data_IF_198998155252
#
_entry.id   IF_198998155252
#
_cell.length_a   1.000
_cell.length_b   1.000
_cell.length_c   1.000
_cell.angle_alpha   90.00
_cell.angle_beta   90.00
_cell.angle_gamma   90.00
#
_symmetry.space_group_name_H-M   'P 1'
#
loop_
_entity.id
_entity.type
_entity.pdbx_description
1 polymer ?
#
# COMPACT_ATOMS: atom_id res chain seq x y z
N UNK A 1 31.12 2.32 16.71
CA UNK A 1 30.53 1.96 15.75
C UNK A 1 29.77 3.00 14.74
N UNK A 2 30.34 3.52 13.57
CA UNK A 2 29.13 4.84 13.41
C UNK A 2 27.87 3.78 12.77
N UNK A 3 26.44 4.37 13.62
CA UNK A 3 25.54 3.91 13.31
C UNK A 3 25.15 3.96 11.75
N UNK A 4 24.73 2.76 11.08
CA UNK A 4 24.54 2.96 10.02
C UNK A 4 23.45 3.03 9.38
N UNK A 5 22.42 4.04 8.40
CA UNK A 5 21.88 4.46 8.20
C UNK A 5 21.11 3.66 7.06
N UNK A 6 19.85 3.77 6.61
CA UNK A 6 19.01 3.35 5.53
C UNK A 6 18.82 4.58 4.92
N UNK A 7 18.41 4.19 3.53
CA UNK A 7 17.87 5.35 2.73
C UNK A 7 16.85 4.45 2.45
N UNK A 8 15.50 4.88 2.81
CA UNK A 8 14.20 4.09 2.02
C UNK A 8 13.73 4.94 0.67
N UNK A 9 13.38 4.94 -0.28
CA UNK A 9 13.24 5.36 -1.80
C UNK A 9 11.91 4.62 -2.08
N UNK A 10 10.71 5.61 -2.20
CA UNK A 10 9.60 4.70 -2.85
C UNK A 10 9.25 6.22 -4.00
N UNK A 11 8.72 5.61 -5.32
CA UNK A 11 8.97 6.46 -6.22
C UNK A 11 7.73 6.64 -7.41
N UNK A 12 7.09 7.20 -7.29
CA UNK A 12 5.59 7.34 -8.03
C UNK A 12 5.75 7.98 -9.41
N UNK A 13 5.00 8.05 -10.77
CA UNK A 13 5.05 8.62 -12.03
C UNK A 13 5.37 10.25 -11.32
N UNK A 14 4.86 10.75 -10.57
CA UNK A 14 4.89 12.53 -10.72
C UNK A 14 5.49 12.53 -9.14
N UNK A 15 6.32 11.90 -7.62
CA UNK A 15 6.32 12.15 -6.90
C UNK A 15 7.43 11.37 -6.26
N UNK A 16 8.18 11.34 -5.69
CA UNK A 16 9.30 10.50 -4.67
C UNK A 16 9.04 10.94 -3.68
N UNK A 17 9.11 9.72 -2.24
CA UNK A 17 9.05 10.12 -0.89
C UNK A 17 10.25 9.28 -0.80
N UNK A 18 11.24 9.99 0.28
CA UNK A 18 12.24 9.60 0.98
C UNK A 18 12.23 8.97 2.49
N UNK A 19 12.70 8.66 2.99
CA UNK A 19 13.17 8.26 4.08
C UNK A 19 14.42 7.96 5.16
N UNK A 20 15.03 8.75 5.85
CA UNK A 20 16.10 8.15 6.39
C UNK A 20 16.24 7.60 7.81
N UNK A 21 16.33 6.33 8.22
CA UNK A 21 16.07 5.59 8.81
C UNK A 21 16.99 5.34 9.88
N UNK A 22 17.36 5.60 10.99
CA UNK A 22 18.14 4.63 11.49
C UNK A 22 17.56 3.07 11.88
N UNK A 23 18.66 2.10 11.73
CA UNK A 23 18.01 0.64 11.84
C UNK A 23 17.48 0.14 12.90
N UNK A 24 18.32 0.25 14.18
CA UNK A 24 18.46 0.19 15.50
C UNK A 24 17.23 0.09 16.22
N UNK A 25 17.05 2.14 16.14
CA UNK A 25 15.96 2.77 16.55
C UNK A 25 14.50 2.34 15.47
N UNK A 26 14.84 2.56 14.25
CA UNK A 26 13.22 2.67 13.82
C UNK A 26 12.88 4.24 13.49
N UNK A 27 13.90 5.43 14.23
CA UNK A 27 13.75 6.37 14.19
C UNK A 27 13.89 6.72 12.58
N UNK A 28 13.11 8.11 12.17
CA UNK A 28 13.16 8.30 11.15
C UNK A 28 14.40 9.78 11.32
N UNK A 29 15.27 10.35 10.75
CA UNK A 29 15.93 11.35 11.21
C UNK A 29 15.45 12.43 10.15
N UNK A 30 15.56 12.16 8.88
CA UNK A 30 14.95 12.56 7.40
C UNK A 30 13.91 12.38 6.55
N UNK A 31 13.30 12.95 6.08
CA UNK A 31 11.92 12.51 5.22
C UNK A 31 12.19 13.35 4.33
N UNK A 32 11.73 13.21 2.86
CA UNK A 32 11.23 13.96 1.94
C UNK A 32 10.42 13.65 0.98
N UNK A 33 9.40 14.76 0.35
CA UNK A 33 8.58 14.34 -0.34
C UNK A 33 8.66 15.45 -1.73
N UNK A 34 8.94 14.90 -2.86
CA UNK A 34 8.90 15.64 -4.25
C UNK A 34 7.70 15.27 -5.21
N UNK A 35 7.41 16.54 -5.55
CA UNK A 35 6.14 16.43 -6.08
C UNK A 35 6.01 16.89 -7.16
N UNK A 36 4.97 17.39 -8.34
CA UNK A 36 4.82 17.25 -9.74
C UNK A 36 6.00 17.22 -10.40
N UNK A 37 6.69 16.21 -9.77
CA UNK A 37 7.75 15.62 -11.43
C UNK A 37 7.79 15.53 -12.33
N UNK A 38 8.49 15.61 -13.46
CA UNK A 38 8.51 16.15 -14.94
C UNK A 38 7.78 17.30 -15.41
N UNK A 39 6.85 18.22 -14.32
CA UNK A 39 6.63 20.11 -14.62
C UNK A 39 7.05 20.56 -13.90
N UNK A 40 7.06 22.11 -14.68
CA UNK A 40 8.14 22.93 -14.71
C UNK A 40 8.12 23.33 -13.33
N UNK A 41 6.94 23.35 -12.53
CA UNK A 41 6.74 23.76 -10.78
C UNK A 41 7.07 22.52 -9.69
N UNK A 42 8.00 21.48 -10.83
CA UNK A 42 8.53 20.70 -9.23
C UNK A 42 9.28 21.03 -8.32
N UNK A 43 9.01 20.61 -6.96
CA UNK A 43 9.69 20.85 -6.21
C UNK A 43 9.85 19.43 -5.27
N UNK A 44 10.62 19.77 -4.04
CA UNK A 44 11.33 18.61 -3.04
C UNK A 44 10.99 19.59 -1.50
N UNK A 45 9.74 18.70 -0.44
CA UNK A 45 10.14 18.87 0.86
C UNK A 45 10.59 18.69 1.85
N UNK A 46 11.83 18.67 2.65
CA UNK A 46 12.50 17.99 3.30
C UNK A 46 11.65 18.37 5.05
N UNK A 47 11.61 17.01 5.58
CA UNK A 47 11.43 17.56 6.91
C UNK A 47 12.88 16.60 7.81
N UNK A 48 13.70 17.63 8.47
CA UNK A 48 14.98 17.69 9.39
C UNK A 48 14.32 18.03 11.03
N UNK A 49 14.94 17.64 12.04
CA UNK A 49 14.77 18.24 12.91
C UNK A 49 13.32 18.56 13.70
N UNK A 50 11.66 18.17 12.74
CA UNK A 50 10.84 19.15 13.07
C UNK A 50 10.74 19.98 12.31
N UNK A 51 11.74 20.71 11.67
CA UNK A 51 11.69 21.89 10.62
C UNK A 51 11.39 21.39 9.51
N UNK A 52 10.90 21.98 8.26
CA UNK A 52 10.36 21.69 7.34
C UNK A 52 10.94 22.81 5.98
N UNK A 53 11.78 22.81 4.94
CA UNK A 53 11.81 23.27 3.89
C UNK A 53 11.37 22.98 2.71
N UNK A 54 11.79 23.86 1.82
CA UNK A 54 11.12 23.28 0.22
C UNK A 54 12.46 23.64 -0.90
N UNK A 55 12.59 22.85 -1.59
CA UNK A 55 13.40 23.03 -2.62
C UNK A 55 12.95 23.04 -3.78
N UNK A 56 13.01 24.29 -4.89
CA UNK A 56 12.86 24.42 -6.34
C UNK A 56 13.55 23.32 -7.26
N UNK A 57 12.96 22.21 -7.86
CA UNK A 57 13.22 21.94 -8.82
C UNK A 57 13.40 22.22 -10.24
N UNK A 58 12.91 22.99 -10.50
CA UNK A 58 12.82 23.58 -11.97
C UNK A 58 13.40 23.36 -12.75
N UNK A 59 14.94 23.54 -12.66
CA UNK A 59 16.22 23.25 -13.26
C UNK A 59 16.41 21.75 -13.54
N UNK A 60 16.16 21.02 -12.74
CA UNK A 60 16.07 18.98 -13.04
C UNK A 60 14.19 18.51 -12.77
N UNK A 61 13.55 19.16 -13.12
CA UNK A 61 12.58 18.59 -12.46
C UNK A 61 11.83 16.90 -12.59
N UNK A 62 12.82 15.76 -12.37
CA UNK A 62 12.81 14.56 -12.65
C UNK A 62 13.37 13.98 -11.66
N UNK A 63 13.00 12.59 -11.44
CA UNK A 63 13.66 11.86 -10.50
C UNK A 63 14.91 11.84 -10.06
N UNK A 64 15.83 12.33 -10.74
CA UNK A 64 16.99 12.37 -10.82
C UNK A 64 17.49 13.72 -10.11
N UNK A 65 16.40 14.52 -10.41
CA UNK A 65 16.75 15.93 -9.51
C UNK A 65 16.65 15.59 -8.49
N UNK A 66 15.27 15.17 -8.01
CA UNK A 66 14.77 14.93 -6.94
C UNK A 66 15.93 14.28 -5.92
N UNK A 67 16.76 12.68 -6.07
CA UNK A 67 17.66 12.13 -5.66
C UNK A 67 18.91 12.89 -5.64
N UNK A 68 19.33 14.10 -6.42
CA UNK A 68 20.19 15.13 -6.27
C UNK A 68 20.35 16.26 -5.17
N UNK A 69 18.74 16.30 -4.98
CA UNK A 69 18.38 17.51 -4.40
C UNK A 69 18.48 16.53 -2.48
N UNK A 70 18.09 15.45 -2.25
CA UNK A 70 18.25 14.92 -1.78
C UNK A 70 19.45 14.46 -0.96
N UNK A 71 20.54 14.10 -2.22
CA UNK A 71 22.24 14.07 -1.78
C UNK A 71 22.41 15.43 -1.17
N UNK A 72 21.91 16.46 -1.74
CA UNK A 72 22.50 17.42 -0.98
C UNK A 72 22.38 17.96 0.34
N UNK A 73 20.82 17.51 0.41
CA UNK A 73 20.26 17.72 1.75
C UNK A 73 21.31 17.15 3.01
N UNK A 74 21.33 15.34 2.61
CA UNK A 74 22.12 14.80 3.43
C UNK A 74 23.68 15.23 3.76
N UNK A 75 24.08 15.92 2.60
CA UNK A 75 25.75 16.44 2.70
C UNK A 75 25.28 17.61 3.86
N UNK A 76 24.41 18.16 3.55
CA UNK A 76 24.58 19.70 4.63
C UNK A 76 24.10 19.27 5.94
N UNK A 77 23.84 18.38 6.36
CA UNK A 77 23.39 17.40 7.65
C UNK A 77 24.45 16.81 8.11
N UNK A 78 25.41 16.17 7.30
CA UNK A 78 26.49 15.20 7.82
C UNK A 78 25.89 13.87 7.14
N UNK A 79 24.66 13.46 7.38
CA UNK A 79 24.74 11.61 6.81
C UNK A 79 24.68 11.37 5.96
N UNK A 80 25.44 11.91 4.64
CA UNK A 80 25.34 11.13 3.97
C UNK A 80 26.53 9.98 3.90
N UNK A 81 27.51 10.35 4.59
CA UNK A 81 28.99 9.36 4.94
C UNK A 81 28.23 8.26 5.55
N UNK A 82 26.75 8.34 6.29
CA UNK A 82 26.66 7.49 7.35
C UNK A 82 25.51 6.52 6.66
N UNK A 83 24.85 7.17 5.49
CA UNK A 83 24.04 5.78 4.60
C UNK A 83 24.84 4.84 4.23
N UNK A 84 24.20 3.69 4.87
CA UNK A 84 24.94 2.40 4.44
C UNK A 84 24.45 1.35 3.09
N UNK A 85 22.94 1.51 3.32
CA UNK A 85 22.28 1.31 2.30
C UNK A 85 20.83 1.52 1.54
N UNK A 86 20.70 1.05 0.35
CA UNK A 86 18.88 2.20 0.01
C UNK A 86 18.48 0.85 -0.66
N UNK A 87 17.14 1.19 0.25
CA UNK A 87 15.62 0.09 -0.06
C UNK A 87 14.53 1.07 -0.85
N UNK A 88 14.18 0.23 -2.08
CA UNK A 88 13.18 0.83 -3.27
C UNK A 88 12.63 -0.23 -2.78
N UNK A 89 10.65 0.55 -2.86
CA UNK A 89 9.28 -0.50 -3.11
C UNK A 89 9.21 -0.47 -4.37
N UNK A 90 8.86 -1.59 -4.47
CA UNK A 90 8.71 -1.93 -6.19
C UNK A 90 7.19 -2.61 -6.38
N UNK A 91 6.32 -2.20 -7.01
CA UNK A 91 4.99 -2.54 -6.63
C UNK A 91 4.83 -4.09 -7.29
N UNK A 92 5.35 -4.39 -8.44
CA UNK A 92 5.18 -5.43 -8.81
C UNK A 92 6.56 -6.97 -9.03
N UNK A 93 6.58 -7.40 -8.31
CA UNK A 93 8.16 -8.45 -8.49
C UNK A 93 7.33 -9.67 -9.68
N UNK A 94 6.16 -9.76 -10.22
CA UNK A 94 5.49 -10.80 -10.28
C UNK A 94 5.59 -11.86 -10.08
N UNK A 95 5.65 -13.01 -10.60
CA UNK A 95 5.89 -14.51 -10.31
C UNK A 95 7.84 -14.73 -10.05
N UNK A 96 8.72 -13.80 -10.22
CA UNK A 96 9.75 -14.16 -10.38
C UNK A 96 10.15 -13.83 -8.96
N UNK A 97 9.83 -13.05 -8.01
CA UNK A 97 10.35 -12.65 -7.05
C UNK A 97 9.64 -12.68 -5.69
N UNK A 98 9.74 -13.83 -4.63
CA UNK A 98 8.43 -14.37 -3.80
C UNK A 98 9.41 -13.51 -1.97
N UNK A 99 10.31 -12.97 -2.54
CA UNK A 99 11.11 -12.03 -1.18
C UNK A 99 12.10 -10.56 -1.50
N UNK A 100 12.03 -9.91 -1.26
CA UNK A 100 13.30 -8.99 -1.30
C UNK A 100 14.54 -9.54 -1.32
N UNK A 101 14.77 -8.77 -2.25
CA UNK A 101 16.39 -9.17 -3.17
C UNK A 101 17.20 -7.90 -3.00
N UNK A 102 18.86 -8.08 -3.06
CA UNK A 102 19.64 -7.29 -3.63
C UNK A 102 19.60 -6.85 -5.16
N UNK A 103 20.04 -5.95 -5.26
CA UNK A 103 19.52 -5.06 -6.51
C UNK A 103 21.21 -5.65 -7.75
N UNK A 104 20.80 -6.48 -8.80
CA UNK A 104 21.79 -6.79 -9.80
C UNK A 104 21.82 -6.28 -11.05
N UNK A 105 21.97 -6.72 -11.98
CA UNK A 105 21.13 -6.37 -13.73
C UNK A 105 20.55 -7.13 -13.82
N UNK A 106 20.18 -8.39 -13.69
CA UNK A 106 19.29 -9.72 -13.28
C UNK A 106 18.11 -9.16 -12.91
N UNK A 107 17.83 -8.48 -11.59
CA UNK A 107 16.62 -8.06 -10.42
C UNK A 107 16.49 -6.93 -11.34
N UNK A 108 16.84 -5.57 -12.11
CA UNK A 108 16.61 -4.90 -12.97
C UNK A 108 15.69 -5.51 -13.99
N UNK A 109 16.31 -6.12 -14.81
CA UNK A 109 15.50 -6.93 -16.47
C UNK A 109 14.38 -7.78 -15.59
N UNK A 110 14.31 -8.42 -14.61
CA UNK A 110 13.07 -8.88 -13.90
C UNK A 110 12.44 -7.90 -13.72
N UNK A 111 12.35 -7.11 -13.16
CA UNK A 111 11.19 -5.53 -12.70
C UNK A 111 10.74 -5.26 -14.23
N UNK A 112 11.36 -4.86 -15.30
CA UNK A 112 11.44 -4.96 -16.41
C UNK A 112 10.00 -5.46 -16.91
N UNK A 113 10.68 -6.43 -17.26
CA UNK A 113 9.95 -7.87 -17.55
C UNK A 113 7.97 -7.70 -16.50
N UNK A 114 8.25 -7.21 -15.48
CA UNK A 114 6.80 -7.02 -14.32
C UNK A 114 6.01 -5.80 -14.63
N UNK A 115 6.39 -5.00 -15.96
CA UNK A 115 5.91 -3.93 -16.34
C UNK A 115 4.53 -3.89 -16.76
N UNK A 116 4.24 -4.99 -18.00
CA UNK A 116 3.10 -4.87 -18.01
C UNK A 116 1.60 -5.28 -16.80
N UNK A 117 2.27 -5.87 -15.86
CA UNK A 117 1.56 -6.00 -14.63
C UNK A 117 1.28 -4.78 -13.40
N UNK A 118 2.20 -3.90 -13.36
CA UNK A 118 2.11 -2.61 -13.08
C UNK A 118 2.73 -1.43 -13.96
N UNK A 119 1.57 -1.26 -15.16
CA UNK A 119 2.44 -0.39 -15.78
C UNK A 119 2.61 1.15 -15.96
N UNK A 120 1.79 1.34 -14.20
CA UNK A 120 1.38 2.86 -13.33
C UNK A 120 2.57 2.95 -12.51
N UNK A 121 3.21 1.90 -12.30
CA UNK A 121 3.94 1.59 -11.16
C UNK A 121 6.21 1.74 -11.86
N UNK A 122 5.90 0.21 -11.95
CA UNK A 122 7.34 -0.37 -12.17
C UNK A 122 7.93 0.73 -12.93
N UNK A 123 7.55 1.83 -13.92
CA UNK A 123 8.50 2.62 -14.75
C UNK A 123 9.54 3.56 -13.73
N UNK A 124 7.99 4.08 -13.00
CA UNK A 124 8.56 5.14 -11.93
C UNK A 124 9.74 4.72 -10.78
N UNK A 125 9.17 3.31 -10.49
CA UNK A 125 10.08 2.71 -9.43
C UNK A 125 11.55 2.32 -9.76
N UNK A 126 11.58 1.98 -11.61
CA UNK A 126 13.31 1.93 -11.91
C UNK A 126 13.93 3.29 -12.54
N UNK A 127 13.03 4.38 -12.78
CA UNK A 127 13.82 5.39 -12.53
C UNK A 127 14.64 5.91 -11.53
N UNK A 128 13.89 5.93 -10.23
CA UNK A 128 13.80 6.37 -8.88
C UNK A 128 15.60 5.00 -8.42
N UNK A 129 15.25 3.46 -8.82
CA UNK A 129 16.07 3.01 -8.49
C UNK A 129 17.54 3.49 -9.68
N UNK A 130 17.86 3.60 -10.39
CA UNK A 130 18.81 3.92 -11.61
C UNK A 130 19.46 5.50 -11.47
N UNK A 131 18.64 6.43 -10.87
CA UNK A 131 18.88 8.02 -10.04
C UNK A 131 19.47 7.33 -8.86
N UNK A 132 19.31 6.71 -7.86
CA UNK A 132 19.71 6.25 -6.97
C UNK A 132 21.21 5.80 -6.89
N UNK A 133 21.13 4.42 -7.92
CA UNK A 133 22.50 4.09 -7.99
C UNK A 133 23.81 5.09 -8.59
N UNK A 134 23.03 6.13 -9.66
CA UNK A 134 23.66 6.85 -10.18
C UNK A 134 24.64 7.88 -9.08
N UNK A 135 23.79 8.17 -8.06
CA UNK A 135 24.43 9.29 -6.97
C UNK A 135 24.69 8.89 -5.65
N UNK A 136 24.62 8.07 -5.26
CA UNK A 136 25.02 7.02 -4.34
C UNK A 136 25.48 5.75 -4.98
N UNK A 137 26.40 5.96 -5.96
CA UNK A 137 27.63 4.92 -6.11
C UNK A 137 28.20 3.84 -5.35
N UNK A 138 28.13 2.78 -5.22
CA UNK A 138 28.98 1.63 -4.82
C UNK A 138 27.98 1.41 -3.33
N UNK A 139 26.91 1.83 -3.38
CA UNK A 139 26.03 1.46 -1.82
C UNK A 139 25.23 0.54 -2.49
N UNK A 140 24.78 -0.62 -1.81
CA UNK A 140 24.08 -1.59 -2.01
C UNK A 140 22.70 -1.31 -2.01
N UNK A 141 21.94 -1.29 -2.84
CA UNK A 141 20.64 -1.56 -3.41
C UNK A 141 19.61 -2.65 -3.09
N UNK A 142 18.38 -2.48 -2.30
CA UNK A 142 17.56 -3.77 -2.20
C UNK A 142 16.39 -3.38 -2.81
N UNK A 143 15.58 -4.24 -3.56
CA UNK A 143 14.12 -3.92 -3.95
C UNK A 143 13.36 -5.05 -2.64
N UNK A 144 12.20 -4.21 -2.57
CA UNK A 144 11.23 -4.76 -1.60
C UNK A 144 10.03 -4.49 -2.46
N UNK A 145 9.05 -6.56 -2.66
CA UNK A 145 7.79 -6.18 -3.98
C UNK A 145 6.73 -6.18 -3.03
N UNK A 146 5.30 -5.38 -3.23
CA UNK A 146 3.97 -5.29 -2.71
C UNK A 146 3.50 -6.92 -3.08
N UNK A 147 3.57 -7.58 -3.57
CA UNK A 147 3.92 -8.54 -4.68
C UNK A 147 4.03 -10.10 -3.61
N UNK A 148 5.25 -9.71 -3.37
CA UNK A 148 6.23 -10.49 -2.27
C UNK A 148 5.17 -11.63 -1.47
N UNK A 149 4.76 -10.83 -0.40
CA UNK A 149 3.88 -11.38 0.69
C UNK A 149 2.81 -12.26 0.01
N UNK A 150 1.95 -11.80 -0.91
CA UNK A 150 1.44 -12.98 -2.00
C UNK A 150 1.39 -13.64 -2.66
N UNK A 151 2.81 -14.46 -2.47
CA UNK A 151 3.36 -15.94 -3.33
C UNK A 151 3.04 -16.74 -2.50
N UNK A 152 2.30 -16.96 -1.52
CA UNK A 152 1.76 -18.04 -0.47
C UNK A 152 0.40 -18.07 -0.86
N UNK A 153 -0.07 -17.72 -1.83
CA UNK A 153 -1.37 -17.79 -1.89
C UNK A 153 -1.61 -19.60 -2.24
N UNK A 154 -2.62 -20.41 -2.32
CA UNK A 154 -2.74 -21.31 -3.00
C UNK A 154 -2.95 -21.11 -4.36
N UNK A 155 -3.07 -21.82 -4.76
CA UNK A 155 -3.45 -22.15 -6.70
C UNK A 155 -4.67 -21.84 -6.89
N UNK A 156 -5.71 -22.20 -6.33
CA UNK A 156 -6.95 -21.80 -6.23
C UNK A 156 -7.96 -20.50 -5.76
N UNK A 157 -6.69 -19.89 -5.58
CA UNK A 157 -6.86 -18.34 -5.25
C UNK A 157 -6.54 -17.26 -5.93
N UNK A 158 -5.18 -17.55 -6.62
CA UNK A 158 -4.71 -16.87 -7.85
C UNK A 158 -5.28 -16.68 -8.91
N UNK A 159 -5.55 -18.07 -9.21
CA UNK A 159 -6.21 -18.78 -10.83
C UNK A 159 -7.58 -18.14 -10.95
N UNK A 160 -7.64 -16.92 -12.14
CA UNK A 160 -8.97 -17.08 -12.63
C UNK A 160 -9.74 -18.10 -13.37
N UNK A 161 -10.85 -17.61 -13.11
CA UNK A 161 -11.55 -18.84 -13.73
C UNK A 161 -11.94 -18.42 -15.63
N UNK A 162 -10.98 -18.88 -16.55
CA UNK A 162 -10.31 -18.24 -17.20
C UNK A 162 -10.15 -19.48 -18.13
N UNK A 163 -9.56 -19.44 -19.73
CA UNK A 163 -8.76 -20.93 -20.10
C UNK A 163 -7.36 -20.75 -19.81
N UNK A 164 -6.86 -21.33 -18.97
CA UNK A 164 -5.76 -21.74 -17.93
C UNK A 164 -4.25 -21.35 -18.92
N UNK A 165 -4.80 -21.97 -20.37
CA UNK A 165 -3.48 -21.56 -21.32
C UNK A 165 -3.07 -19.94 -21.35
N UNK A 166 -4.21 -18.96 -20.75
CA UNK A 166 -3.98 -17.32 -20.28
C UNK A 166 -2.50 -16.95 -19.06
N UNK A 167 -3.33 -18.07 -18.45
CA UNK A 167 -1.96 -18.19 -17.11
C UNK A 167 -0.39 -18.19 -17.81
N UNK A 168 -0.59 -20.22 -18.17
CA UNK A 168 0.81 -20.16 -18.53
C UNK A 168 1.70 -19.38 -19.15
N UNK A 169 0.80 -18.48 -20.44
CA UNK A 169 1.35 -18.03 -21.32
C UNK A 169 1.87 -16.63 -21.27
N UNK A 170 0.86 -15.86 -20.40
CA UNK A 170 0.75 -14.65 -19.95
C UNK A 170 0.99 -14.36 -18.58
N UNK A 171 1.08 -15.20 -17.54
CA UNK A 171 1.22 -15.21 -15.68
C UNK A 171 -0.08 -14.51 -15.45
N UNK A 172 -1.54 -14.70 -16.37
CA UNK A 172 -2.50 -14.04 -16.20
C UNK A 172 -3.32 -15.02 -14.77
N UNK A 173 -2.84 -13.75 -13.31
CA UNK A 173 -3.60 -14.40 -12.24
C UNK A 173 -3.35 -13.56 -11.72
N UNK A 174 -3.99 -13.52 -9.96
CA UNK A 174 -4.00 -12.50 -8.72
C UNK A 174 -2.28 -12.74 -8.35
N UNK A 175 -2.09 -11.23 -8.61
CA UNK A 175 -0.56 -10.72 -7.63
C UNK A 175 -0.99 -10.74 -6.33
N UNK A 176 -1.76 -9.30 -6.11
CA UNK A 176 -2.23 -8.63 -5.04
C UNK A 176 -1.30 -7.63 -5.12
N UNK A 177 -1.49 -6.23 -3.88
CA UNK A 177 -0.72 -5.80 -3.57
C UNK A 177 -0.28 -5.17 -2.16
N UNK A 178 0.04 -4.07 -1.83
CA UNK A 178 0.09 -3.51 -0.17
C UNK A 178 0.77 -4.78 0.57
N UNK A 179 1.54 -5.66 0.28
CA UNK A 179 1.96 -6.66 0.74
C UNK A 179 3.00 -6.57 1.96
N UNK A 180 3.74 -5.31 1.17
CA UNK A 180 4.86 -4.96 2.53
C UNK A 180 4.43 -4.80 3.87
N UNK A 181 2.97 -3.88 3.30
CA UNK A 181 2.20 -3.13 4.55
C UNK A 181 1.93 -4.67 5.68
N UNK A 182 1.13 -5.54 4.91
CA UNK A 182 0.35 -6.81 5.34
C UNK A 182 1.60 -7.64 6.18
N UNK A 183 2.91 -7.70 5.54
CA UNK A 183 3.70 -8.67 6.53
C UNK A 183 3.91 -7.96 7.63
N UNK A 184 4.25 -6.33 7.44
CA UNK A 184 4.76 -5.44 9.04
C UNK A 184 3.16 -5.72 9.47
N UNK A 185 1.70 -5.03 9.13
CA UNK A 185 1.08 -5.54 10.35
C UNK A 185 0.66 -6.74 10.48
N UNK A 186 1.08 -7.86 10.39
CA UNK A 186 0.92 -9.14 10.73
C UNK A 186 1.67 -9.58 11.90
N UNK A 187 3.18 -9.55 11.55
CA UNK A 187 3.80 -9.26 12.96
C UNK A 187 3.69 -8.47 13.87
N UNK A 188 3.29 -6.81 13.68
CA UNK A 188 2.91 -6.58 15.10
C UNK A 188 1.44 -6.62 15.72
N UNK A 189 0.27 -7.07 14.63
CA UNK A 189 -0.32 -7.66 15.12
C UNK A 189 -0.41 -8.59 16.29
N UNK A 190 0.61 -9.70 16.00
CA UNK A 190 0.84 -11.09 16.33
C UNK A 190 1.39 -10.42 18.02
N UNK A 191 2.72 -9.20 18.06
CA UNK A 191 3.71 -8.81 18.63
C UNK A 191 2.56 -8.39 19.59
N UNK A 192 1.24 -7.38 19.37
CA UNK A 192 0.58 -6.42 20.12
C UNK A 192 -0.70 -7.74 20.91
N UNK A 193 -0.72 -8.39 20.40
CA UNK A 193 -2.08 -9.32 21.15
C UNK A 193 -1.32 -10.86 21.83
N UNK A 194 0.59 -10.57 22.06
CA UNK A 194 0.87 -11.80 22.71
C UNK A 194 0.65 -12.61 22.19
N UNK A 195 0.40 -13.39 20.96
CA UNK A 195 0.87 -14.51 20.17
C UNK A 195 1.47 -14.43 18.92
N UNK A 196 1.61 -15.97 18.82
CA UNK A 196 2.60 -16.07 17.58
C UNK A 196 1.57 -16.00 16.67
N UNK A 197 2.12 -15.70 15.73
CA UNK A 197 1.73 -15.33 13.91
C UNK A 197 1.04 -16.73 13.34
N UNK A 198 1.53 -17.63 13.69
CA UNK A 198 1.47 -18.44 13.01
C UNK A 198 0.13 -19.64 13.76
N UNK A 199 -0.45 -18.83 15.08
CA UNK A 199 -1.39 -19.28 15.90
C UNK A 199 -3.16 -18.27 15.03
N UNK A 200 -2.42 -17.04 14.61
CA UNK A 200 -3.51 -16.61 14.06
C UNK A 200 -4.61 -16.55 13.02
N UNK A 201 -5.51 -16.62 12.41
CA UNK A 201 -6.16 -16.35 11.69
C UNK A 201 -6.54 -14.86 11.39
N UNK A 202 -6.06 -14.08 10.63
CA UNK A 202 -5.84 -12.56 10.57
C UNK A 202 -6.57 -12.26 9.17
N UNK A 203 -8.15 -11.20 9.05
CA UNK A 203 -8.37 -10.65 7.97
C UNK A 203 -7.49 -8.81 8.31
N UNK A 204 -6.54 -8.79 7.44
CA UNK A 204 -6.00 -7.33 7.44
C UNK A 204 -6.73 -6.23 6.24
N UNK A 205 -7.47 -5.29 6.66
CA UNK A 205 -7.62 -4.32 5.50
C UNK A 205 -6.83 -3.16 5.71
N UNK A 206 -6.11 -2.95 4.51
CA UNK A 206 -5.23 -1.41 4.63
C UNK A 206 -6.06 -0.57 3.49
N UNK A 207 -6.57 0.19 4.42
CA UNK A 207 -7.57 1.30 3.59
C UNK A 207 -6.60 2.58 3.58
N UNK A 208 -6.36 3.52 2.44
CA UNK A 208 -5.81 4.07 2.19
C UNK A 208 -6.86 4.82 0.61
N UNK A 209 -6.31 5.48 -0.33
CA UNK A 209 -6.64 6.17 -1.45
C UNK A 209 -6.54 5.31 -1.66
N UNK A 210 -5.54 4.35 -2.31
CA UNK A 210 -5.85 2.53 -2.81
C UNK A 210 -6.48 1.71 -0.90
N UNK A 211 -7.21 0.87 -1.48
CA UNK A 211 -7.33 0.12 -0.62
C UNK A 211 -7.41 -1.55 -1.07
N UNK A 212 -6.80 -2.37 0.16
CA UNK A 212 -7.41 -3.70 -0.42
C UNK A 212 -7.20 -4.36 1.23
N UNK A 213 -7.76 -6.04 1.09
CA UNK A 213 -7.68 -6.36 2.19
C UNK A 213 -7.05 -7.82 1.89
N UNK A 214 -6.65 -8.84 2.98
CA UNK A 214 -5.96 -10.05 2.81
C UNK A 214 -6.52 -11.02 3.88
N UNK A 215 -6.44 -12.14 3.82
CA UNK A 215 -6.71 -13.21 4.16
C UNK A 215 -5.60 -13.44 5.06
N UNK A 216 -4.84 -13.66 5.95
CA UNK A 216 -3.66 -14.14 6.60
C UNK A 216 -3.75 -15.11 7.83
N UNK A 217 -3.07 -16.86 7.25
CA UNK A 217 -3.58 -17.53 8.40
C UNK A 217 -2.16 -18.25 8.42
N UNK A 218 -1.45 -18.61 9.43
CA UNK A 218 0.07 -19.42 10.28
C UNK A 218 1.52 -18.27 9.48
N UNK A 219 0.36 -16.90 9.19
CA UNK A 219 1.85 -16.09 9.23
C UNK A 219 1.87 -15.63 7.31
N UNK A 220 1.24 -16.09 6.40
CA UNK A 220 1.16 -16.32 5.35
C UNK A 220 -0.41 -15.78 4.23
N UNK A 221 -0.25 -15.46 3.37
CA UNK A 221 -1.57 -14.62 2.60
C UNK A 221 -2.12 -15.62 1.91
N UNK A 222 -3.31 -15.59 2.16
CA UNK A 222 -4.05 -16.90 1.35
C UNK A 222 -5.08 -16.18 0.77
N UNK A 223 -5.39 -15.18 0.33
CA UNK A 223 -5.91 -14.38 -0.27
C UNK A 223 -6.26 -12.91 -0.44
N UNK A 224 -6.33 -12.29 -1.49
CA UNK A 224 -6.22 -10.91 -1.39
C UNK A 224 -7.01 -10.07 -2.12
N UNK A 225 -7.66 -8.91 -2.18
CA UNK A 225 -9.08 -8.07 -2.79
C UNK A 225 -8.21 -7.81 -4.45
N UNK A 226 -6.57 -7.37 -4.38
CA UNK A 226 -6.85 -7.07 -5.71
C UNK A 226 -5.86 -8.01 -6.43
N UNK A 227 -6.39 -7.76 -7.71
CA UNK A 227 -5.91 -8.84 -8.57
C UNK A 227 -4.85 -8.87 -9.44
N UNK A 228 -4.82 -9.04 -10.81
CA UNK A 228 -3.67 -8.69 -11.58
C UNK A 228 -3.28 -7.68 -11.71
N UNK A 229 -3.84 -6.46 -11.50
CA UNK A 229 -3.64 -5.19 -11.04
C UNK A 229 -3.96 -4.28 -9.69
N UNK A 230 -3.51 -3.19 -9.41
CA UNK A 230 -3.94 -2.90 -8.11
C UNK A 230 -5.77 -2.16 -8.29
N UNK A 231 -6.36 -2.55 -9.25
CA UNK A 231 -7.76 -2.06 -9.75
C UNK A 231 -9.06 -2.72 -9.00
N UNK A 232 -8.65 -4.49 -8.95
CA UNK A 232 -9.77 -5.26 -8.39
C UNK A 232 -9.67 -4.62 -6.81
N UNK A 233 -11.31 -5.51 -6.52
CA UNK A 233 -11.64 -5.64 -5.05
C UNK A 233 -12.39 -4.41 -4.72
N UNK A 234 -12.21 -4.33 -3.43
CA UNK A 234 -12.39 -2.65 -2.97
C UNK A 234 -12.41 -1.13 -3.43
N UNK A 235 -14.05 -0.75 -3.30
CA UNK A 235 -14.05 0.48 -3.62
C UNK A 235 -12.54 1.52 -2.94
N UNK A 236 -12.20 2.59 -3.50
CA UNK A 236 -11.31 3.30 -3.40
C UNK A 236 -11.10 4.63 -3.75
N UNK A 237 -10.05 5.23 -3.18
CA UNK A 237 -10.35 6.94 -3.73
C UNK A 237 -10.60 7.17 -4.87
N UNK A 238 -10.01 6.61 -6.11
CA UNK A 238 -10.45 6.78 -7.20
C UNK A 238 -10.38 5.63 -8.36
N UNK A 239 -10.69 4.45 -7.42
CA UNK A 239 -10.42 2.98 -8.55
C UNK A 239 -12.06 2.85 -7.97
N UNK A 240 -12.69 1.53 -9.25
CA UNK A 240 -13.73 1.18 -9.12
C UNK A 240 -13.91 0.12 -7.91
N UNK A 241 -12.58 -0.59 -7.94
CA UNK A 241 -12.79 -2.06 -7.75
C UNK A 241 -13.68 -2.94 -8.86
N UNK A 242 -14.25 -4.25 -7.93
CA UNK A 242 -14.80 -4.89 -8.34
C UNK A 242 -16.13 -4.80 -9.36
N UNK A 243 -16.10 -4.86 -10.27
CA UNK A 243 -17.21 -4.53 -11.42
C UNK A 243 -17.24 -5.75 -12.73
N UNK A 244 -18.08 -5.88 -13.66
CA UNK A 244 -19.17 -6.77 -14.28
C UNK A 244 -17.91 -6.39 -15.48
N UNK A 245 -16.96 -7.44 -15.93
CA UNK A 245 -16.31 -7.46 -17.02
C UNK A 245 -17.06 -6.46 -18.63
N UNK A 246 -18.20 -6.94 -18.38
CA UNK A 246 -19.38 -6.74 -19.68
C UNK A 246 -19.41 -5.11 -19.91
N UNK A 247 -18.72 -4.59 -18.56
CA UNK A 247 -19.13 -2.75 -18.79
C UNK A 247 -17.93 -2.38 -19.68
N UNK A 248 -16.56 -3.54 -20.00
CA UNK A 248 -16.29 -2.42 -21.06
C UNK A 248 -17.07 -2.44 -22.77
N UNK A 249 -17.66 -3.61 -22.86
CA UNK A 249 -18.12 -3.93 -24.36
C UNK A 249 -19.67 -2.66 -24.38
N UNK A 250 -20.51 -2.72 -23.01
CA UNK A 250 -21.87 -1.62 -23.08
C UNK A 250 -20.79 -0.53 -23.39
N UNK A 251 -20.05 0.17 -22.66
CA UNK A 251 -19.02 1.62 -22.58
C UNK A 251 -18.97 2.05 -24.40
N UNK A 252 -17.91 0.62 -24.62
CA UNK A 252 -17.48 1.28 -25.93
C UNK A 252 -18.85 1.20 -26.85
N UNK A 253 -19.53 -0.08 -27.01
CA UNK A 253 -21.28 0.49 -27.90
C UNK A 253 -22.01 1.63 -27.85
N UNK A 254 -22.10 2.16 -26.27
CA UNK A 254 -22.95 2.82 -25.75
C UNK A 254 -22.46 4.23 -25.54
N UNK A 255 -21.03 4.97 -25.32
CA UNK A 255 -20.62 5.98 -25.13
C UNK A 255 -19.22 5.92 -25.91
N UNK A 256 -19.61 5.22 -27.15
CA UNK A 256 -18.05 5.48 -28.04
C UNK A 256 -16.57 5.28 -26.81
N UNK A 257 -16.86 4.54 -26.36
CA UNK A 257 -15.52 4.99 -25.35
C UNK A 257 -14.37 3.63 -25.79
N UNK A 258 -12.99 4.11 -25.62
CA UNK A 258 -11.81 3.07 -25.99
C UNK A 258 -11.63 2.37 -24.66
N UNK A 259 -10.98 0.78 -25.43
CA UNK A 259 -10.51 0.15 -23.80
C UNK A 259 -9.84 1.48 -23.07
N UNK A 260 -8.74 1.67 -23.47
CA UNK A 260 -7.68 2.90 -22.62
C UNK A 260 -8.69 3.85 -21.99
N UNK A 261 -9.74 4.47 -22.58
CA UNK A 261 -10.83 5.24 -21.82
C UNK A 261 -11.17 4.81 -20.70
N UNK A 262 -11.90 3.49 -20.68
CA UNK A 262 -12.69 2.81 -19.62
C UNK A 262 -12.00 2.75 -18.55
N UNK A 263 -10.35 1.93 -19.03
CA UNK A 263 -9.39 1.81 -18.18
C UNK A 263 -8.52 2.88 -17.53
N UNK A 264 -8.33 4.17 -17.87
CA UNK A 264 -8.22 5.17 -17.15
C UNK A 264 -9.36 6.07 -16.33
N UNK A 265 -10.73 6.07 -16.79
CA UNK A 265 -11.93 5.87 -16.14
C UNK A 265 -12.00 4.90 -14.79
N UNK A 266 -11.63 4.11 -14.70
CA UNK A 266 -11.72 3.07 -13.78
C UNK A 266 -10.40 3.23 -12.63
N UNK A 267 -10.10 3.80 -13.32
CA UNK A 267 -8.42 4.09 -11.87
C UNK A 267 -8.38 4.74 -11.89
N UNK A 268 -8.99 6.41 -12.35
CA UNK A 268 -8.85 7.51 -11.73
C UNK A 268 -10.03 8.25 -11.47
N UNK A 269 -11.14 8.09 -12.46
CA UNK A 269 -12.32 8.83 -11.88
C UNK A 269 -13.96 7.97 -11.46
N UNK A 270 -13.50 7.26 -10.81
CA UNK A 270 -14.04 5.81 -9.96
C UNK A 270 -14.49 6.10 -8.61
N UNK A 271 -14.52 4.99 -8.08
CA UNK A 271 -14.54 5.07 -6.82
C UNK A 271 -14.84 6.26 -5.84
N UNK A 272 -14.68 6.51 -4.58
CA UNK A 272 -15.11 7.92 -3.98
C UNK A 272 -16.00 8.67 -4.78
N UNK A 273 -14.14 9.34 -5.49
CA UNK A 273 -14.53 10.54 -5.97
C UNK A 273 -15.57 10.29 -7.33
N UNK A 274 -15.83 9.12 -8.19
CA UNK A 274 -16.88 9.36 -8.97
C UNK A 274 -18.18 8.91 -8.52
N UNK A 275 -18.38 7.88 -7.63
CA UNK A 275 -19.87 8.07 -7.01
C UNK A 275 -20.14 9.30 -6.40
N UNK A 276 -19.32 10.01 -5.76
CA UNK A 276 -19.81 11.48 -5.10
C UNK A 276 -20.06 12.51 -5.45
N UNK A 277 -18.75 12.28 -6.96
CA UNK A 277 -18.93 13.37 -7.84
C UNK A 277 -17.85 14.57 -7.03
N UNK A 278 -17.45 14.61 -5.71
CA UNK A 278 -16.77 15.56 -4.96
C UNK A 278 -15.40 15.57 -4.83
N UNK A 279 -14.95 13.57 -4.13
CA UNK A 279 -13.67 14.35 -3.79
C UNK A 279 -13.09 12.75 -3.86
N UNK A 280 -11.71 12.35 -3.83
CA UNK A 280 -11.04 11.01 -3.49
C UNK A 280 -10.75 10.76 -1.94
N UNK A 281 -11.14 11.96 -1.31
CA UNK A 281 -10.44 11.93 0.21
C UNK A 281 -12.29 12.09 1.19
N UNK A 282 -11.65 10.66 1.62
CA UNK A 282 -12.27 9.96 2.60
C UNK A 282 -12.93 10.75 3.72
N UNK A 283 -12.16 11.95 4.16
CA UNK A 283 -12.66 12.67 5.39
C UNK A 283 -13.24 14.12 4.78
N UNK A 284 -13.20 13.85 3.28
CA UNK A 284 -13.81 15.03 2.57
C UNK A 284 -15.62 14.33 2.49
N UNK A 285 -15.75 13.18 2.04
CA UNK A 285 -16.52 12.06 2.03
C UNK A 285 -17.41 12.09 3.39
N UNK A 286 -16.96 12.01 4.32
CA UNK A 286 -17.18 11.68 5.93
C UNK A 286 -18.12 12.92 6.20
N UNK A 287 -17.67 14.28 5.94
CA UNK A 287 -17.82 15.51 5.90
C UNK A 287 -18.89 15.79 5.44
N UNK A 288 -18.97 15.64 3.88
CA UNK A 288 -20.25 16.04 3.54
C UNK A 288 -21.79 15.08 3.60
N UNK A 289 -21.01 13.79 4.09
CA UNK A 289 -22.01 13.00 4.00
C UNK A 289 -22.86 13.07 5.45
N UNK A 290 -22.06 13.49 6.41
CA UNK A 290 -22.91 14.41 7.74
C UNK A 290 -23.87 15.39 7.27
N UNK A 291 -23.43 16.16 6.85
CA UNK A 291 -24.21 17.44 6.09
C UNK A 291 -25.39 17.23 5.29
N UNK A 292 -25.06 15.64 4.63
CA UNK A 292 -26.61 15.40 4.10
C UNK A 292 -26.53 14.73 2.50
N UNK A 293 -24.83 15.57 2.36
CA UNK A 293 -24.75 15.38 0.19
C UNK A 293 -25.37 13.91 -0.05
N UNK A 294 -26.26 13.64 -0.90
CA UNK A 294 -26.92 12.32 -1.51
C UNK A 294 -25.46 11.38 -1.62
N UNK A 295 -24.55 11.94 -2.86
CA UNK A 295 -23.44 10.92 -3.47
C UNK A 295 -22.42 10.69 -2.26
N UNK A 296 -22.16 11.92 -1.61
CA UNK A 296 -21.39 11.40 -0.15
C UNK A 296 -21.44 10.33 0.49
N UNK A 297 -22.99 10.47 0.79
CA UNK A 297 -23.74 9.35 1.62
C UNK A 297 -23.89 7.98 1.00
N UNK A 298 -24.00 7.70 -0.31
CA UNK A 298 -24.17 6.69 -1.01
C UNK A 298 -22.17 6.42 -1.05
N UNK A 299 -21.55 6.71 -1.58
CA UNK A 299 -19.88 6.76 -1.73
C UNK A 299 -19.64 6.17 -0.20
N UNK A 300 -19.47 6.64 0.76
CA UNK A 300 -19.38 6.04 1.91
C UNK A 300 -19.88 4.99 2.36
N UNK A 301 -21.44 4.68 1.70
CA UNK A 301 -22.20 3.43 2.39
C UNK A 301 -21.73 2.56 1.46
N UNK A 302 -21.15 2.64 -0.13
CA UNK A 302 -20.58 1.89 -1.08
C UNK A 302 -19.44 1.08 -0.40
N UNK A 303 -18.79 1.81 -0.11
CA UNK A 303 -16.98 1.73 0.68
C UNK A 303 -17.60 0.89 1.78
N UNK A 304 -18.30 0.89 2.81
CA UNK A 304 -18.58 0.39 3.91
C UNK A 304 -19.05 -1.13 3.54
N UNK A 305 -19.94 -0.99 2.54
CA UNK A 305 -20.63 -2.29 2.37
C UNK A 305 -20.10 -3.20 1.85
N UNK A 306 -19.07 -2.87 0.88
CA UNK A 306 -18.12 -3.75 -0.12
C UNK A 306 -17.21 -4.49 0.98
N UNK A 307 -16.68 -3.23 1.99
CA UNK A 307 -15.75 -3.75 2.82
C UNK A 307 -15.85 -5.14 3.81
N UNK A 308 -16.97 -4.95 4.55
CA UNK A 308 -17.88 -5.96 5.03
C UNK A 308 -18.15 -6.90 4.25
N UNK A 309 -18.29 -6.82 2.95
CA UNK A 309 -18.65 -8.32 2.43
C UNK A 309 -17.09 -8.95 2.17
N UNK A 310 -16.29 -8.47 1.76
CA UNK A 310 -14.82 -8.87 1.52
C UNK A 310 -14.45 -9.27 2.89
N UNK A 311 -14.84 -8.29 4.32
CA UNK A 311 -13.94 -9.13 5.04
C UNK A 311 -14.72 -10.59 5.59
N UNK A 312 -16.11 -10.83 5.34
CA UNK A 312 -16.85 -12.30 5.47
C UNK A 312 -16.15 -13.01 4.31
N UNK A 313 -15.99 -12.67 3.03
CA UNK A 313 -14.89 -13.53 1.99
C UNK A 313 -13.37 -14.26 2.40
N UNK A 314 -12.79 -13.34 3.30
CA UNK A 314 -11.23 -12.90 3.97
C UNK A 314 -11.39 -14.01 5.03
N UNK A 315 -12.88 -14.13 5.59
CA UNK A 315 -13.00 -15.04 6.78
C UNK A 315 -12.72 -16.81 6.45
N UNK A 316 -13.21 -16.64 5.46
CA UNK A 316 -13.30 -18.07 4.48
C UNK A 316 -12.46 -18.18 4.04
N UNK A 317 -11.13 -17.50 4.00
CA UNK A 317 -9.85 -18.03 2.95
C UNK A 317 -9.17 -18.05 4.29
N UNK A 318 -9.34 -17.15 5.22
CA UNK A 318 -8.26 -17.75 6.24
C UNK A 318 -8.68 -18.63 7.14
N UNK A 319 -9.62 -19.40 6.69
CA UNK A 319 -10.16 -20.79 7.99
C UNK A 319 -10.75 -20.25 8.74
N UNK A 320 -11.62 -19.06 9.10
CA UNK A 320 -11.72 -18.41 10.44
C UNK A 320 -11.07 -17.12 11.01
N UNK A 321 -11.87 -16.33 11.61
CA UNK A 321 -11.30 -14.89 12.48
C UNK A 321 -10.97 -15.10 13.96
N UNK A 322 -9.48 -14.87 14.35
CA UNK A 322 -8.99 -15.05 15.59
C UNK A 322 -8.87 -13.15 15.30
N UNK A 323 -8.36 -12.21 14.42
CA UNK A 323 -8.54 -10.89 14.64
C UNK A 323 -8.62 -10.15 13.35
N UNK A 324 -9.68 -8.88 13.31
CA UNK A 324 -9.74 -8.31 12.07
C UNK A 324 -8.66 -6.93 12.31
N UNK A 325 -8.17 -6.48 11.49
CA UNK A 325 -7.10 -6.01 11.58
C UNK A 325 -7.36 -4.81 10.62
N UNK A 326 -7.75 -3.36 11.19
CA UNK A 326 -7.58 -2.22 10.74
C UNK A 326 -6.38 -1.38 10.00
N UNK A 327 -5.41 -0.86 9.20
CA UNK A 327 -4.68 -0.24 9.01
C UNK A 327 -4.64 0.80 7.82
N UNK A 328 -3.31 1.23 7.58
CA UNK A 328 -3.95 2.38 6.42
C UNK A 328 -4.42 3.62 6.89
N UNK A 329 -3.94 4.70 5.96
CA UNK A 329 -4.29 6.00 6.61
C UNK A 329 -6.11 6.38 7.03
N UNK A 330 -6.79 5.64 6.36
CA UNK A 330 -8.23 5.55 6.89
C UNK A 330 -8.72 4.56 7.71
N UNK A 331 -7.92 3.22 7.91
CA UNK A 331 -8.32 2.16 8.74
C UNK A 331 -8.02 2.87 10.13
N UNK A 332 -6.77 3.49 10.34
CA UNK A 332 -5.96 4.07 11.52
C UNK A 332 -7.09 4.92 11.65
N UNK A 333 -7.51 5.99 10.98
CA UNK A 333 -7.68 7.03 11.61
C UNK A 333 -9.66 7.76 11.42
N UNK A 334 -10.24 6.93 10.61
CA UNK A 334 -11.80 6.98 10.67
C UNK A 334 -12.37 5.59 11.29
N UNK A 335 -13.30 6.21 12.71
CA UNK A 335 -13.67 5.73 13.84
C UNK A 335 -14.99 5.24 13.39
N UNK A 336 -15.43 6.01 12.27
CA UNK A 336 -16.93 5.84 11.76
C UNK A 336 -16.76 4.89 10.58
N UNK A 337 -15.88 4.37 9.94
CA UNK A 337 -15.61 3.53 8.95
C UNK A 337 -16.09 2.32 9.97
N UNK A 338 -15.18 1.94 10.74
CA UNK A 338 -14.49 0.99 11.47
C UNK A 338 -16.14 0.61 12.29
N UNK A 339 -16.58 1.34 12.91
CA UNK A 339 -18.04 1.45 13.58
C UNK A 339 -18.87 0.67 12.38
N UNK A 340 -18.56 1.41 11.31
CA UNK A 340 -20.58 1.02 10.77
C UNK A 340 -20.01 -0.06 9.90
N UNK A 341 -18.34 -0.57 9.36
CA UNK A 341 -18.21 -2.12 8.86
C UNK A 341 -18.68 -3.01 10.19
N UNK A 342 -17.87 -2.62 11.53
CA UNK A 342 -18.24 -3.61 12.47
C UNK A 342 -20.03 -3.77 12.57
N UNK A 343 -20.65 -2.85 12.57
CA UNK A 343 -22.32 -3.13 12.40
C UNK A 343 -23.10 -4.10 11.66
N UNK A 344 -22.20 -4.44 10.14
CA UNK A 344 -22.58 -5.17 9.15
C UNK A 344 -21.78 -6.64 10.00
N UNK A 345 -21.14 -6.82 11.02
CA UNK A 345 -20.37 -8.05 11.29
C UNK A 345 -20.87 -8.50 12.60
N UNK A 346 -22.02 -8.25 12.94
CA UNK A 346 -22.14 -9.08 14.31
C UNK A 346 -22.58 -10.57 14.30
N UNK A 347 -23.24 -11.19 13.02
CA UNK A 347 -23.16 -12.26 13.25
C UNK A 347 -22.29 -13.14 13.23
N UNK A 348 -20.90 -12.42 13.36
CA UNK A 348 -19.51 -13.21 13.39
C UNK A 348 -18.96 -12.46 14.73
N UNK A 349 -19.43 -12.22 15.49
CA UNK A 349 -19.86 -12.11 16.76
C UNK A 349 -18.18 -10.96 17.08
N UNK A 350 -18.89 -9.91 16.24
CA UNK A 350 -18.05 -8.74 16.42
C UNK A 350 -18.77 -7.58 16.67
N UNK A 351 -18.33 -6.61 18.23
CA UNK A 351 -19.21 -5.85 18.74
C UNK A 351 -18.33 -4.72 19.73
N UNK A 352 -18.62 -3.69 18.72
CA UNK A 352 -18.02 -2.66 18.72
C UNK A 352 -18.06 -1.34 20.40
N UNK A 353 -16.53 -1.62 20.59
CA UNK A 353 -16.46 -0.79 21.81
C UNK A 353 -16.23 0.94 21.43
N UNK A 354 -16.82 1.60 20.91
CA UNK A 354 -16.99 2.78 21.00
C UNK A 354 -15.86 3.62 21.48
N UNK A 355 -15.77 3.62 22.89
CA UNK A 355 -14.82 4.64 23.42
C UNK A 355 -13.01 3.87 23.26
N UNK A 356 -12.64 2.52 23.01
CA UNK A 356 -11.95 2.23 22.55
C UNK A 356 -11.57 2.41 20.80
N UNK A 357 -12.40 2.57 20.19
CA UNK A 357 -12.47 3.11 18.86
C UNK A 357 -12.22 4.24 18.72
N UNK A 358 -12.99 5.20 19.42
CA UNK A 358 -11.87 6.54 19.37
C UNK A 358 -10.73 6.97 19.65
N UNK A 359 -9.92 6.36 20.73
CA UNK A 359 -8.89 6.20 21.33
C UNK A 359 -7.89 5.52 20.07
N UNK A 360 -8.26 4.42 19.15
CA UNK A 360 -7.07 4.43 18.76
C UNK A 360 -7.36 4.78 17.23
N UNK A 361 -6.24 6.02 17.38
CA UNK A 361 -6.49 6.86 16.09
C UNK A 361 -5.23 7.44 16.12
N UNK A 362 -4.52 8.30 15.03
CA UNK A 362 -3.62 9.13 15.25
C UNK A 362 -2.23 8.38 15.69
N UNK A 363 -2.40 7.63 15.33
CA UNK A 363 -0.96 6.73 15.65
C UNK A 363 -0.93 5.37 16.59
N UNK A 364 -2.25 5.66 17.23
CA UNK A 364 -2.69 5.32 18.43
C UNK A 364 -2.84 3.51 17.87
N UNK A 365 -2.50 2.17 18.36
CA UNK A 365 -2.96 1.12 18.13
C UNK A 365 -4.07 0.41 19.54
N UNK A 366 -4.38 -0.04 19.03
CA UNK A 366 -5.73 -0.68 20.15
C UNK A 366 -6.78 -1.68 19.84
N UNK A 367 -7.41 -2.38 20.64
CA UNK A 367 -8.43 -3.50 20.70
C UNK A 367 -9.69 -2.81 20.62
N UNK A 368 -10.57 -2.57 19.66
CA UNK A 368 -11.67 -1.80 19.25
C UNK A 368 -13.11 -2.68 19.33
N UNK A 369 -12.98 -3.54 20.01
CA UNK A 369 -13.93 -4.61 20.39
C UNK A 369 -14.22 -4.90 21.71
N UNK A 370 -15.48 -4.86 22.37
CA UNK A 370 -15.87 -5.91 23.50
C UNK A 370 -15.21 -7.02 24.09
N UNK A 371 -15.14 -7.02 25.31
CA UNK A 371 -14.83 -8.70 26.11
C UNK A 371 -15.23 -9.80 25.87
N UNK A 372 -16.87 -9.11 25.23
CA UNK A 372 -17.26 -10.15 24.66
C UNK A 372 -17.61 -10.80 23.08
N UNK A 373 -16.76 -10.44 22.87
CA UNK A 373 -16.87 -10.48 21.05
C UNK A 373 -15.65 -11.75 20.95
N UNK A 374 -15.95 -12.64 20.11
CA UNK A 374 -15.74 -14.39 19.66
C UNK A 374 -14.12 -13.77 18.79
N UNK A 375 -14.18 -12.83 18.48
CA UNK A 375 -12.75 -12.55 17.54
C UNK A 375 -12.68 -10.86 17.82
N UNK A 376 -11.13 -10.86 18.10
CA UNK A 376 -10.75 -8.82 18.35
C UNK A 376 -10.44 -8.46 16.72
N UNK A 377 -11.35 -6.64 16.60
CA UNK A 377 -10.86 -6.04 15.90
C UNK A 377 -10.10 -5.08 16.52
N UNK A 378 -8.93 -4.21 16.18
CA UNK A 378 -7.70 -3.81 16.53
C UNK A 378 -6.98 -2.96 15.19
N UNK A 379 -6.69 -2.14 15.49
CA UNK A 379 -6.04 -1.25 14.78
C UNK A 379 -4.92 -0.93 14.83
N UNK A 380 -4.16 -1.22 14.13
CA UNK A 380 -2.33 -1.11 13.81
C UNK A 380 -1.60 -0.32 12.92
N UNK A 381 -1.04 0.73 13.34
CA UNK A 381 -0.67 1.65 12.45
C UNK A 381 0.49 0.68 11.57
N UNK A 382 0.42 0.98 9.96
CA UNK A 382 1.41 0.22 9.28
C UNK A 382 2.25 1.15 9.47
N UNK A 383 3.76 0.37 9.10
CA UNK A 383 5.16 1.76 8.80
C UNK A 383 6.61 0.59 7.50
N UNK A 384 5.85 0.63 6.67
CA UNK A 384 6.14 0.19 5.18
C UNK A 384 7.92 0.68 4.90
N UNK A 385 7.69 1.96 5.39
CA UNK A 385 9.90 2.34 5.32
C UNK A 385 10.20 1.70 5.95
N UNK A 386 9.91 1.22 7.31
CA UNK A 386 10.56 0.51 8.79
C UNK A 386 10.70 -1.11 8.56
N UNK A 387 10.01 -1.53 7.52
CA UNK A 387 9.85 -3.31 7.02
C UNK A 387 10.70 -2.95 5.96
N UNK A 388 10.73 -2.42 4.51
CA UNK A 388 12.02 -1.90 3.93
C UNK A 388 12.92 -1.86 4.42
N UNK A 389 13.46 -0.92 5.69
CA UNK A 389 14.44 -0.40 5.95
C UNK A 389 15.07 -1.76 6.86
N UNK A 390 14.47 -2.52 7.33
CA UNK A 390 14.93 -3.92 7.72
C UNK A 390 15.53 -5.15 6.99
N UNK A 391 14.60 -5.30 5.87
CA UNK A 391 14.99 -5.82 4.79
C UNK A 391 16.34 -5.34 4.02
N UNK A 392 16.71 -3.85 3.65
CA UNK A 392 17.66 -3.53 3.47
C UNK A 392 18.68 -3.86 4.12
N UNK A 393 18.76 -3.62 5.65
CA UNK A 393 20.12 -3.84 6.30
C UNK A 393 20.14 -5.05 6.81
N UNK A 394 19.42 -6.23 7.11
CA UNK A 394 19.55 -7.99 6.43
C UNK A 394 20.71 -8.17 5.40
N UNK A 395 19.86 -7.97 4.15
CA UNK A 395 19.89 -7.97 2.64
C UNK A 395 21.56 -7.36 2.61
N UNK A 396 22.11 -6.68 3.40
CA UNK A 396 23.14 -5.41 2.88
C UNK A 396 24.34 -5.97 4.07
N UNK A 397 24.14 -6.67 5.14
CA UNK A 397 25.32 -7.14 5.72
C UNK A 397 25.14 -5.82 7.21
N UNK A 398 23.81 -5.26 7.12
CA UNK A 398 24.24 -3.97 8.00
C UNK A 398 23.58 -4.57 9.56
#
# INVERSE_FOLDING_TARGET
MSQKLILVLNCGSSSLKGAVLDNDSGEVLLSCLAEKLNLPDAYITFKFNGEKHKVDLSAKPDHTGAVGALMEELKAHGLDSRIGAIGHRVVSGGELYSESILVDDEVIAGIEKCIPLAPLHNPAHLLGLRAAQSIFKGLPNVVVFDTAFHQTMPEHAYTYAVPHELYEKYGLRRYGAHGTSYRYVSDETARFLGKDKKDLRMVIAHLGNGASITAVANGESRDTSMGLTPLEGLVMGTRSGDIDPSVFSFLAENANMTIAQITDMLNKKSGLLGISGLSNDCRTIEEEAAKGHPGAKLALEMFIYRLAKYIGSMTVAAGGLDALVFTGGIGENSDIIRERVLGYLGFLGLYIDQEANLKARFGNAGVITTADSKAVAVVIPTNEELMIAHDTARLSGL
#
